data_IF_192851176870
#
_entry.id   IF_192851176870
#
_cell.length_a   1.000
_cell.length_b   1.000
_cell.length_c   1.000
_cell.angle_alpha   90.00
_cell.angle_beta   90.00
_cell.angle_gamma   90.00
#
_symmetry.space_group_name_H-M   'P 1'
#
loop_
_entity.id
_entity.type
_entity.pdbx_description
1 polymer ?
#
# COMPACT_ATOMS: atom_id res chain seq x y z
N UNK A 1 7.88 -2.40 -65.66
CA UNK A 1 8.39 -3.96 -65.17
C UNK A 1 7.21 -4.32 -64.23
N UNK A 2 6.73 -5.25 -65.08
CA UNK A 2 5.89 -6.47 -64.42
C UNK A 2 6.29 -7.61 -63.76
N UNK A 3 5.52 -7.87 -62.53
CA UNK A 3 4.88 -9.03 -62.20
C UNK A 3 4.62 -9.25 -60.95
N UNK A 4 3.04 -8.62 -60.72
CA UNK A 4 2.05 -10.20 -61.03
C UNK A 4 1.85 -11.40 -60.21
N UNK A 5 1.22 -11.88 -59.28
CA UNK A 5 0.09 -12.31 -58.82
C UNK A 5 0.94 -13.83 -58.08
N UNK A 6 0.31 -13.81 -56.72
CA UNK A 6 -0.34 -15.16 -56.42
C UNK A 6 -1.39 -15.04 -55.20
N UNK A 7 -2.29 -15.11 -55.64
CA UNK A 7 -3.83 -15.66 -55.01
C UNK A 7 -3.88 -16.79 -54.33
N UNK A 8 -4.13 -17.06 -52.73
CA UNK A 8 -5.12 -17.96 -52.34
C UNK A 8 -4.66 -18.11 -51.30
N UNK A 9 -5.59 -18.59 -49.85
CA UNK A 9 -6.38 -19.10 -50.07
C UNK A 9 -7.30 -18.56 -48.43
N UNK A 10 -8.65 -18.64 -48.76
CA UNK A 10 -9.24 -18.28 -47.94
C UNK A 10 -9.86 -19.91 -47.09
N UNK A 11 -9.83 -19.96 -46.05
CA UNK A 11 -10.22 -20.99 -45.07
C UNK A 11 -11.34 -20.26 -43.77
N UNK A 12 -12.11 -20.82 -43.84
CA UNK A 12 -12.88 -19.85 -42.94
C UNK A 12 -12.68 -20.30 -41.54
N UNK A 13 -13.37 -19.56 -40.13
CA UNK A 13 -12.98 -20.17 -39.13
C UNK A 13 -14.57 -20.51 -38.46
N UNK A 14 -14.77 -21.67 -38.59
CA UNK A 14 -16.27 -21.72 -37.88
C UNK A 14 -16.59 -21.83 -36.25
N UNK A 15 -17.25 -21.63 -36.24
CA UNK A 15 -18.00 -21.06 -34.68
C UNK A 15 -17.72 -22.69 -34.29
N UNK A 16 -17.08 -22.96 -33.31
CA UNK A 16 -17.98 -24.28 -32.52
C UNK A 16 -18.87 -23.49 -31.27
N UNK A 17 -20.05 -23.98 -31.02
CA UNK A 17 -20.39 -23.83 -30.27
C UNK A 17 -21.01 -25.47 -29.83
N UNK A 18 -20.29 -25.47 -28.26
CA UNK A 18 -20.87 -26.93 -28.04
C UNK A 18 -21.78 -27.07 -26.71
N UNK A 19 -22.74 -26.82 -27.54
CA UNK A 19 -24.22 -26.98 -26.63
C UNK A 19 -24.07 -28.27 -26.38
N UNK A 20 -24.33 -28.85 -24.83
CA UNK A 20 -24.56 -29.96 -23.95
C UNK A 20 -25.98 -30.48 -24.10
N UNK A 21 -26.69 -30.96 -24.91
CA UNK A 21 -27.46 -31.92 -24.42
C UNK A 21 -27.52 -32.86 -24.03
N UNK A 22 -27.95 -33.18 -22.63
CA UNK A 22 -27.88 -34.65 -22.65
C UNK A 22 -29.20 -35.15 -22.64
N UNK A 23 -28.53 -36.52 -23.85
CA UNK A 23 -29.70 -37.52 -24.25
C UNK A 23 -29.38 -38.80 -23.10
N UNK A 24 -30.50 -39.05 -22.23
CA UNK A 24 -30.03 -40.90 -21.03
C UNK A 24 -30.78 -41.69 -22.56
N UNK A 25 -30.18 -43.19 -22.41
CA UNK A 25 -30.33 -44.10 -22.53
C UNK A 25 -29.04 -45.03 -22.83
N UNK A 26 -28.90 -45.93 -21.86
CA UNK A 26 -28.67 -47.69 -22.21
C UNK A 26 -27.00 -47.92 -21.77
N UNK A 27 -27.48 -48.47 -20.57
CA UNK A 27 -26.38 -49.18 -19.86
C UNK A 27 -24.93 -50.05 -20.73
N UNK A 28 -23.78 -49.89 -20.87
CA UNK A 28 -22.37 -50.58 -21.03
C UNK A 28 -21.85 -49.97 -19.96
N UNK A 29 -21.33 -50.65 -19.27
CA UNK A 29 -20.06 -50.58 -18.11
C UNK A 29 -18.66 -50.38 -18.82
N UNK A 30 -18.74 -48.94 -18.94
CA UNK A 30 -17.43 -48.13 -18.95
C UNK A 30 -17.18 -47.54 -18.15
N UNK A 31 -15.71 -48.01 -17.43
CA UNK A 31 -15.59 -47.15 -16.46
C UNK A 31 -15.77 -45.53 -16.31
N UNK A 32 -16.41 -44.98 -15.48
CA UNK A 32 -16.90 -43.13 -15.64
C UNK A 32 -15.34 -43.02 -15.74
N UNK A 33 -15.10 -42.06 -17.30
CA UNK A 33 -13.91 -41.28 -17.29
C UNK A 33 -14.15 -40.37 -16.19
N UNK A 34 -13.44 -40.36 -15.15
CA UNK A 34 -13.38 -39.52 -14.09
C UNK A 34 -13.37 -37.88 -15.03
N UNK A 35 -14.13 -36.85 -14.56
CA UNK A 35 -14.09 -35.72 -14.47
C UNK A 35 -12.69 -35.33 -14.19
N UNK A 36 -11.95 -34.41 -15.53
CA UNK A 36 -10.59 -34.21 -15.17
C UNK A 36 -10.45 -33.25 -14.52
N UNK A 37 -11.68 -32.60 -13.71
CA UNK A 37 -11.67 -31.44 -12.97
C UNK A 37 -10.69 -30.24 -13.98
N UNK A 38 -11.42 -29.23 -13.08
CA UNK A 38 -10.96 -27.86 -13.58
C UNK A 38 -9.48 -27.74 -13.70
N UNK A 39 -8.57 -27.74 -15.02
CA UNK A 39 -7.49 -27.24 -15.74
C UNK A 39 -6.69 -25.62 -14.85
N UNK A 40 -5.75 -25.30 -14.61
CA UNK A 40 -5.42 -24.10 -14.54
C UNK A 40 -5.91 -23.28 -15.64
N UNK A 41 -6.24 -21.86 -15.79
CA UNK A 41 -6.59 -21.04 -16.47
C UNK A 41 -8.24 -21.14 -16.90
N UNK A 42 -8.91 -21.98 -15.85
CA UNK A 42 -10.30 -22.13 -15.72
C UNK A 42 -10.69 -20.92 -15.55
N UNK A 43 -11.83 -20.00 -15.68
CA UNK A 43 -12.60 -19.46 -15.20
C UNK A 43 -13.70 -19.79 -15.50
N UNK A 44 -15.66 -19.61 -14.80
CA UNK A 44 -16.51 -19.30 -15.21
C UNK A 44 -17.46 -18.31 -14.08
N UNK A 45 -18.09 -19.04 -13.89
CA UNK A 45 -19.51 -18.22 -12.83
C UNK A 45 -20.58 -19.41 -12.32
N UNK A 46 -20.82 -19.45 -10.84
CA UNK A 46 -21.55 -20.55 -10.40
C UNK A 46 -22.42 -19.79 -9.71
N UNK A 47 -23.87 -20.92 -9.73
CA UNK A 47 -25.28 -20.29 -8.90
C UNK A 47 -24.96 -20.99 -7.64
N UNK A 48 -25.72 -19.89 -6.88
CA UNK A 48 -25.72 -20.82 -5.27
C UNK A 48 -26.87 -20.47 -4.13
N UNK A 49 -27.03 -21.14 -3.73
CA UNK A 49 -28.49 -20.95 -3.14
C UNK A 49 -27.96 -21.21 -1.57
N UNK A 50 -28.48 -20.49 -0.85
CA UNK A 50 -28.16 -20.77 0.69
C UNK A 50 -29.01 -21.81 1.27
N UNK A 51 -28.02 -22.19 2.26
CA UNK A 51 -26.83 -22.24 2.49
C UNK A 51 -25.87 -23.11 2.51
N UNK A 52 -26.38 -24.12 1.06
CA UNK A 52 -25.23 -24.90 0.23
C UNK A 52 -23.88 -24.55 0.03
N UNK A 53 -23.18 -25.30 -0.30
CA UNK A 53 -21.90 -24.98 -1.22
C UNK A 53 -21.85 -25.57 -2.02
N UNK A 54 -20.99 -24.51 -3.18
CA UNK A 54 -20.58 -25.01 -4.79
C UNK A 54 -19.40 -25.64 -4.48
N UNK A 55 -19.21 -26.71 -5.19
CA UNK A 55 -17.75 -27.32 -5.28
C UNK A 55 -17.06 -27.57 -6.40
N UNK A 56 -15.96 -27.36 -6.79
CA UNK A 56 -15.23 -27.46 -7.87
C UNK A 56 -14.01 -28.31 -7.75
N UNK A 57 -13.86 -29.03 -8.70
CA UNK A 57 -13.14 -30.11 -8.21
C UNK A 57 -11.87 -29.44 -9.20
N UNK A 58 -10.67 -28.97 -8.84
CA UNK A 58 -9.11 -28.86 -9.71
C UNK A 58 -8.25 -29.94 -10.37
N UNK A 59 -7.88 -29.61 -10.87
CA UNK A 59 -6.35 -30.33 -11.18
C UNK A 59 -5.15 -29.85 -10.77
N UNK A 60 -4.39 -30.74 -9.60
CA UNK A 60 -3.07 -29.97 -9.54
C UNK A 60 -1.92 -30.90 -9.10
N UNK A 61 -0.68 -29.62 -9.82
CA UNK A 61 0.64 -30.89 -9.73
C UNK A 61 0.98 -30.50 -8.32
N UNK A 62 2.00 -31.29 -7.66
CA UNK A 62 3.03 -31.45 -6.28
C UNK A 62 3.64 -30.26 -6.61
N UNK A 63 4.30 -29.42 -5.72
CA UNK A 63 5.23 -28.81 -5.58
C UNK A 63 4.72 -27.14 -6.42
N UNK A 64 2.99 -26.98 -7.06
CA UNK A 64 2.83 -25.83 -7.83
C UNK A 64 2.34 -24.96 -7.39
N UNK A 65 2.67 -23.74 -6.73
CA UNK A 65 1.53 -22.63 -6.46
C UNK A 65 0.43 -22.53 -7.55
N UNK A 66 -0.66 -22.28 -6.61
CA UNK A 66 -2.30 -21.92 -7.46
C UNK A 66 -2.59 -20.90 -6.86
N UNK A 67 -3.25 -19.99 -8.00
CA UNK A 67 -4.20 -18.65 -7.16
C UNK A 67 -5.59 -19.22 -7.78
N UNK A 68 -6.65 -19.14 -6.82
CA UNK A 68 -8.01 -19.08 -6.79
C UNK A 68 -8.63 -17.83 -6.10
N UNK A 69 -9.38 -17.30 -7.27
CA UNK A 69 -10.18 -15.91 -7.10
C UNK A 69 -11.32 -16.35 -7.10
N UNK A 70 -12.07 -15.21 -6.11
CA UNK A 70 -13.89 -15.59 -6.14
C UNK A 70 -14.15 -14.19 -5.98
N UNK A 71 -15.17 -13.65 -6.80
CA UNK A 71 -16.03 -12.37 -7.07
C UNK A 71 -17.58 -12.61 -6.88
N UNK A 72 -17.70 -12.07 -5.61
CA UNK A 72 -19.22 -11.93 -5.79
C UNK A 72 -20.02 -11.29 -6.98
N UNK A 73 -20.69 -11.36 -7.79
CA UNK A 73 -21.17 -10.37 -8.55
C UNK A 73 -22.87 -10.37 -8.24
N UNK A 74 -23.93 -10.98 -7.40
CA UNK A 74 -25.07 -10.52 -6.64
C UNK A 74 -25.37 -11.02 -5.30
N UNK A 75 -24.13 -11.42 -4.40
CA UNK A 75 -24.47 -11.61 -2.96
C UNK A 75 -23.43 -10.80 -2.71
N UNK A 76 -23.13 -11.07 -1.42
CA UNK A 76 -22.18 -10.41 -0.02
C UNK A 76 -21.45 -11.43 0.11
N UNK A 77 -19.91 -11.11 -0.34
CA UNK A 77 -18.81 -12.13 0.46
C UNK A 77 -18.69 -13.58 -0.08
N UNK A 78 -17.11 -13.76 -0.26
CA UNK A 78 -17.07 -15.04 -0.55
C UNK A 78 -16.55 -15.69 0.43
N UNK A 79 -16.33 -16.96 1.02
CA UNK A 79 -15.77 -17.89 1.79
C UNK A 79 -15.10 -19.21 0.93
N UNK A 80 -14.24 -19.18 0.64
CA UNK A 80 -13.11 -20.57 0.08
C UNK A 80 -12.52 -21.42 1.14
N UNK A 81 -12.90 -22.85 1.02
CA UNK A 81 -12.40 -23.69 1.94
C UNK A 81 -11.78 -24.80 0.70
N UNK A 82 -10.03 -24.86 0.96
CA UNK A 82 -9.38 -26.16 0.32
C UNK A 82 -9.98 -27.21 1.03
N UNK A 83 -10.17 -28.66 0.26
CA UNK A 83 -10.28 -29.64 0.47
C UNK A 83 -9.99 -30.86 -0.24
N UNK A 84 -9.56 -31.92 0.42
CA UNK A 84 -9.38 -33.32 -0.14
C UNK A 84 -10.27 -33.63 -1.15
N UNK A 85 -9.80 -34.59 -1.91
CA UNK A 85 -10.86 -34.51 -3.25
C UNK A 85 -11.47 -35.78 -2.48
N UNK A 86 -11.14 -36.56 -1.55
CA UNK A 86 -12.02 -37.78 -1.32
C UNK A 86 -12.57 -37.87 -0.18
N UNK A 87 -11.85 -36.97 0.84
CA UNK A 87 -12.24 -37.42 2.36
C UNK A 87 -13.45 -35.88 2.82
N UNK A 88 -13.13 -34.36 2.21
CA UNK A 88 -13.72 -33.53 2.18
C UNK A 88 -13.01 -32.47 3.32
N UNK A 89 -11.75 -33.64 4.01
CA UNK A 89 -11.57 -32.51 5.12
C UNK A 89 -11.15 -31.02 4.46
N UNK A 90 -10.57 -30.73 4.80
CA UNK A 90 -10.24 -29.48 5.07
C UNK A 90 -8.40 -29.54 4.89
N UNK A 91 -8.08 -28.55 3.92
CA UNK A 91 -6.44 -28.81 3.51
C UNK A 91 -6.23 -27.07 3.58
N UNK A 92 -5.93 -26.67 4.85
CA UNK A 92 -5.44 -25.64 5.61
C UNK A 92 -6.66 -24.65 6.14
N UNK A 93 -6.13 -23.63 6.01
CA UNK A 93 -7.48 -22.67 6.67
C UNK A 93 -8.19 -21.73 5.49
N UNK A 94 -9.68 -21.68 6.21
CA UNK A 94 -10.55 -21.03 5.39
C UNK A 94 -10.07 -19.61 4.75
N UNK A 95 -10.04 -18.88 3.47
CA UNK A 95 -10.35 -17.26 3.36
C UNK A 95 -11.73 -16.53 3.34
N UNK A 96 -12.23 -15.82 4.16
CA UNK A 96 -13.50 -15.47 3.95
C UNK A 96 -13.14 -13.93 3.96
N UNK A 97 -14.42 -13.04 3.62
CA UNK A 97 -14.29 -11.89 3.52
C UNK A 97 -14.75 -10.88 4.83
N UNK A 98 -14.59 -10.87 5.90
CA UNK A 98 -14.83 -10.13 6.84
C UNK A 98 -15.92 -8.98 6.99
N UNK A 99 -16.72 -8.68 6.02
CA UNK A 99 -17.40 -7.63 6.18
C UNK A 99 -19.02 -7.95 5.09
N UNK A 100 -19.59 -6.98 4.59
CA UNK A 100 -21.10 -7.28 3.89
C UNK A 100 -20.66 -6.48 2.80
N UNK A 101 -19.20 -6.23 2.36
CA UNK A 101 -19.07 -5.24 0.95
C UNK A 101 -18.88 -6.95 -0.01
N UNK A 102 -19.49 -6.54 -0.84
CA UNK A 102 -19.05 -6.86 -2.36
C UNK A 102 -17.84 -7.55 -3.04
N UNK A 103 -16.78 -7.38 -2.29
CA UNK A 103 -15.45 -7.34 -2.58
C UNK A 103 -14.64 -9.23 -2.78
N UNK A 104 -13.65 -9.25 -3.57
CA UNK A 104 -13.44 -10.88 -3.99
C UNK A 104 -12.60 -10.89 -3.06
N UNK A 105 -12.49 -12.51 -3.02
CA UNK A 105 -11.11 -12.94 -2.36
C UNK A 105 -10.34 -13.95 -3.63
N UNK A 106 -8.81 -13.40 -3.07
CA UNK A 106 -7.94 -14.30 -3.38
C UNK A 106 -7.40 -15.30 -2.20
N UNK A 107 -7.14 -16.69 -2.66
CA UNK A 107 -6.55 -17.83 -2.01
C UNK A 107 -5.38 -18.28 -3.00
N UNK A 108 -4.23 -18.29 -2.37
CA UNK A 108 -3.39 -18.98 -2.81
C UNK A 108 -3.01 -20.30 -1.65
N UNK A 109 -2.56 -21.29 -2.37
CA UNK A 109 -1.31 -22.25 -1.95
C UNK A 109 -0.71 -23.29 -3.05
N UNK A 110 0.48 -24.12 -2.45
CA UNK A 110 1.06 -24.86 -3.21
C UNK A 110 0.41 -26.32 -2.84
N UNK A 111 0.52 -26.91 -4.05
CA UNK A 111 -0.25 -28.26 -3.52
C UNK A 111 1.14 -29.21 -3.41
N UNK A 112 0.82 -29.69 -2.63
CA UNK A 112 1.68 -31.22 -1.51
C UNK A 112 1.40 -32.28 -2.62
N UNK A 113 0.54 -32.73 -3.48
CA UNK A 113 0.67 -33.51 -3.99
C UNK A 113 0.03 -33.35 -5.80
N UNK A 114 0.01 -34.43 -6.86
CA UNK A 114 -0.32 -34.25 -8.07
C UNK A 114 -1.77 -35.35 -6.92
N UNK A 115 -2.45 -34.47 -8.50
CA UNK A 115 -4.29 -35.08 -8.21
C UNK A 115 -5.07 -34.22 -8.27
N UNK A 116 -6.52 -34.35 -7.67
CA UNK A 116 -7.49 -33.47 -7.62
C UNK A 116 -7.76 -32.78 -6.12
N UNK A 117 -8.08 -31.78 -5.71
CA UNK A 117 -8.33 -31.19 -4.71
C UNK A 117 -9.89 -30.30 -4.54
N UNK A 118 -10.63 -30.42 -4.05
CA UNK A 118 -11.80 -29.78 -4.05
C UNK A 118 -11.67 -28.13 -3.29
N UNK A 119 -12.38 -27.44 -4.39
CA UNK A 119 -12.49 -25.65 -3.70
C UNK A 119 -13.81 -25.94 -3.20
N UNK A 120 -14.26 -25.57 -1.93
CA UNK A 120 -15.50 -25.33 -1.71
C UNK A 120 -15.85 -23.57 -1.34
N UNK A 121 -17.07 -23.31 -2.39
CA UNK A 121 -17.19 -22.28 -2.26
C UNK A 121 -18.47 -21.62 -1.63
N UNK A 122 -18.45 -21.05 -0.62
CA UNK A 122 -19.57 -20.49 0.33
C UNK A 122 -19.85 -18.82 0.19
N UNK A 123 -21.05 -18.45 0.65
CA UNK A 123 -21.50 -17.18 1.09
C UNK A 123 -21.04 -16.97 2.25
N UNK A 124 -20.16 -15.94 2.96
CA UNK A 124 -19.63 -15.58 4.03
C UNK A 124 -20.53 -14.69 5.22
N UNK A 125 -22.09 -14.76 5.07
CA UNK A 125 -22.58 -13.91 5.29
C UNK A 125 -23.88 -14.71 6.27
N UNK A 126 -24.77 -14.73 7.28
CA UNK A 126 -25.82 -15.27 7.85
C UNK A 126 -27.40 -14.96 6.42
N UNK A 127 -26.63 -15.33 5.35
CA UNK A 127 -27.64 -15.44 4.04
C UNK A 127 -29.18 -15.77 4.36
N UNK A 128 -30.31 -15.48 4.57
CA UNK A 128 -31.61 -16.58 4.95
C UNK A 128 -31.45 -17.38 3.66
N UNK A 129 -31.89 -18.63 4.47
CA UNK A 129 -32.39 -19.85 3.27
C UNK A 129 -32.84 -19.45 2.55
N UNK A 130 -32.45 -19.75 1.15
CA UNK A 130 -32.89 -20.13 0.18
C UNK A 130 -32.75 -18.46 -0.15
N UNK A 131 -31.76 -17.92 -0.13
CA UNK A 131 -30.84 -16.48 -0.72
C UNK A 131 -30.25 -17.40 -2.36
N UNK A 132 -30.52 -16.26 -3.48
CA UNK A 132 -29.51 -17.43 -4.43
C UNK A 132 -28.92 -15.99 -4.74
N UNK A 133 -27.52 -16.05 -5.88
CA UNK A 133 -27.04 -15.52 -6.52
C UNK A 133 -25.87 -16.27 -7.32
N UNK A 134 -24.56 -14.97 -7.32
CA UNK A 134 -23.93 -15.96 -8.26
C UNK A 134 -22.13 -15.24 -7.98
N UNK A 135 -20.84 -16.02 -8.16
CA UNK A 135 -20.06 -15.66 -8.06
C UNK A 135 -19.49 -15.88 -9.61
N UNK A 136 -18.05 -15.06 -10.01
CA UNK A 136 -17.19 -15.65 -10.92
C UNK A 136 -16.25 -16.03 -9.99
N UNK A 137 -15.37 -17.39 -10.77
CA UNK A 137 -13.91 -17.98 -10.17
C UNK A 137 -13.27 -17.71 -11.12
N UNK A 138 -12.01 -17.17 -11.24
CA UNK A 138 -10.51 -17.89 -12.06
C UNK A 138 -9.79 -18.88 -11.24
N UNK A 139 -9.53 -19.84 -11.79
CA UNK A 139 -7.93 -21.01 -11.13
C UNK A 139 -6.68 -20.68 -11.89
N UNK A 140 -5.78 -20.58 -11.36
CA UNK A 140 -4.72 -20.34 -12.40
C UNK A 140 -3.52 -20.58 -11.89
N UNK A 141 -2.19 -21.62 -12.57
CA UNK A 141 -1.25 -21.35 -11.78
C UNK A 141 -0.46 -19.72 -11.06
N UNK A 142 0.27 -20.17 -10.33
CA UNK A 142 0.53 -18.16 -10.18
C UNK A 142 2.40 -18.77 -9.60
N UNK A 143 2.89 -17.98 -9.31
CA UNK A 143 4.07 -17.85 -9.02
C UNK A 143 4.46 -16.27 -7.85
N UNK A 144 5.08 -16.33 -6.93
CA UNK A 144 5.88 -15.48 -6.37
C UNK A 144 5.93 -14.13 -6.94
N UNK A 145 5.29 -13.12 -6.69
CA UNK A 145 5.85 -12.00 -7.84
C UNK A 145 6.60 -11.25 -6.93
N UNK A 146 6.84 -11.26 -6.12
CA UNK A 146 8.00 -10.54 -5.62
C UNK A 146 8.74 -10.85 -4.55
N UNK A 147 10.04 -11.31 -4.18
CA UNK A 147 10.57 -12.61 -2.91
C UNK A 147 10.56 -11.55 -1.71
N UNK A 148 10.59 -11.46 -0.76
CA UNK A 148 11.01 -10.87 0.64
C UNK A 148 12.51 -10.19 1.03
N UNK A 149 13.27 -10.62 0.49
CA UNK A 149 14.74 -9.94 0.88
C UNK A 149 15.02 -8.95 0.08
N UNK A 150 15.65 -7.89 0.35
CA UNK A 150 16.35 -6.94 -0.51
C UNK A 150 17.57 -7.39 -1.73
N UNK A 151 17.65 -8.13 -1.55
CA UNK A 151 18.18 -8.69 -2.61
C UNK A 151 17.31 -9.88 -3.80
N UNK A 152 16.27 -9.80 -3.42
CA UNK A 152 15.07 -10.75 -4.06
C UNK A 152 13.88 -9.14 -4.81
N UNK A 153 14.88 -8.03 -4.02
CA UNK A 153 13.88 -6.97 -4.66
C UNK A 153 13.71 -6.89 -6.50
N UNK A 154 12.18 -6.62 -6.36
CA UNK A 154 11.74 -6.30 -7.89
C UNK A 154 11.86 -4.80 -8.14
N UNK A 155 12.79 -4.48 -9.25
CA UNK A 155 12.64 -3.38 -9.87
C UNK A 155 11.10 -2.81 -10.88
N UNK A 156 10.86 -1.44 -9.37
CA UNK A 156 9.60 -0.59 -10.05
C UNK A 156 10.39 0.49 -10.77
N UNK A 157 9.27 1.03 -11.78
CA UNK A 157 9.48 2.53 -11.74
C UNK A 157 9.37 3.36 -10.77
N UNK A 158 10.15 4.47 -10.89
CA UNK A 158 9.27 5.60 -10.01
C UNK A 158 9.92 6.83 -10.76
N UNK A 159 9.06 7.81 -10.98
CA UNK A 159 8.73 8.98 -11.22
C UNK A 159 8.43 10.27 -10.91
N UNK A 160 8.18 11.76 -11.24
CA UNK A 160 7.44 12.99 -10.56
C UNK A 160 6.36 12.72 -10.47
N UNK A 161 6.03 12.08 -11.66
CA UNK A 161 4.29 11.42 -12.43
C UNK A 161 3.98 10.30 -11.29
N UNK A 162 2.92 10.28 -10.37
CA UNK A 162 2.30 8.42 -9.87
C UNK A 162 2.41 7.51 -10.02
N UNK A 163 2.98 6.52 -10.50
CA UNK A 163 2.87 5.07 -10.51
C UNK A 163 2.36 4.40 -9.95
N UNK A 164 0.90 3.25 -10.64
CA UNK A 164 1.00 2.46 -9.81
C UNK A 164 1.34 0.79 -10.01
N UNK A 165 1.69 -0.06 -9.00
CA UNK A 165 1.25 -1.36 -9.78
C UNK A 165 0.62 -2.29 -8.57
N UNK A 166 0.75 -3.35 -9.11
CA UNK A 166 0.12 -4.25 -7.74
C UNK A 166 1.18 -5.39 -7.36
N UNK A 167 0.43 -6.01 -6.11
CA UNK A 167 1.04 -7.56 -6.08
C UNK A 167 0.07 -7.95 -5.29
N UNK A 168 1.24 -9.03 -4.64
CA UNK A 168 0.26 -10.31 -3.80
C UNK A 168 1.13 -10.83 -3.04
N UNK A 169 0.32 -10.34 -1.59
CA UNK A 169 0.83 -11.43 -0.54
C UNK A 169 0.23 -12.76 -0.76
N UNK A 170 0.91 -13.86 -0.81
CA UNK A 170 0.75 -15.17 -1.20
C UNK A 170 -0.16 -15.75 0.38
N UNK A 171 0.92 -15.58 1.32
CA UNK A 171 0.14 -16.25 2.37
C UNK A 171 0.07 -14.99 3.44
N UNK A 172 -0.33 -15.09 4.93
CA UNK A 172 -0.23 -14.10 5.81
C UNK A 172 1.14 -13.87 6.05
N UNK A 173 2.15 -14.32 6.35
CA UNK A 173 3.80 -14.42 6.27
C UNK A 173 4.62 -13.67 5.45
N UNK A 174 3.83 -13.54 3.92
CA UNK A 174 4.46 -13.19 2.92
C UNK A 174 5.06 -11.92 2.88
N UNK A 175 5.96 -11.71 1.93
CA UNK A 175 6.77 -10.41 1.95
C UNK A 175 7.34 -10.21 0.90
N UNK A 176 7.14 -8.85 0.16
CA UNK A 176 6.80 -8.58 -0.90
C UNK A 176 8.11 -7.27 -1.25
N UNK A 177 9.63 -7.57 -1.62
CA UNK A 177 10.73 -6.28 -1.54
C UNK A 177 10.11 -5.33 -3.17
N UNK A 178 10.38 -4.82 -2.87
CA UNK A 178 10.21 -3.51 -4.38
C UNK A 178 11.32 -2.79 -4.25
N UNK A 179 12.45 -2.60 -5.26
CA UNK A 179 13.42 -1.95 -5.36
C UNK A 179 13.06 -0.39 -6.16
N UNK A 180 12.97 0.82 -5.49
CA UNK A 180 13.03 1.77 -6.43
C UNK A 180 14.34 2.78 -6.54
N UNK A 181 14.85 3.29 -7.70
CA UNK A 181 16.42 3.57 -8.10
C UNK A 181 16.29 5.25 -7.92
N UNK A 182 16.04 5.47 -6.51
CA UNK A 182 15.80 7.28 -6.40
C UNK A 182 16.75 8.05 -6.64
N UNK A 183 17.11 8.95 -7.20
CA UNK A 183 18.41 10.31 -6.99
C UNK A 183 18.78 10.68 -5.94
N UNK A 184 19.82 11.38 -6.01
CA UNK A 184 20.20 11.80 -4.53
C UNK A 184 19.41 13.21 -4.26
N UNK A 185 18.98 13.17 -2.71
CA UNK A 185 18.19 14.71 -2.01
C UNK A 185 17.27 14.34 -2.79
N UNK A 186 16.38 13.44 -2.94
CA UNK A 186 14.98 12.92 -3.56
C UNK A 186 13.77 12.14 -2.84
N UNK A 187 12.71 13.20 -2.46
CA UNK A 187 11.56 12.21 -1.61
C UNK A 187 11.05 11.10 -2.26
N UNK A 188 11.17 9.87 -1.50
CA UNK A 188 10.21 8.67 -2.37
C UNK A 188 9.17 8.88 -1.17
N UNK A 189 7.85 8.39 -2.30
CA UNK A 189 6.68 8.78 -1.56
C UNK A 189 6.12 7.22 -1.87
N UNK A 190 5.28 6.42 -0.94
CA UNK A 190 4.44 5.42 -1.56
C UNK A 190 3.28 5.29 -0.30
N UNK A 191 2.42 4.41 -1.05
CA UNK A 191 1.16 3.73 -0.10
C UNK A 191 0.44 2.59 -0.98
N UNK A 192 0.25 1.80 0.04
CA UNK A 192 -0.20 0.72 -0.63
C UNK A 192 -1.53 0.05 0.29
N UNK A 193 -2.18 -0.23 -0.58
CA UNK A 193 -3.65 -0.52 -0.29
C UNK A 193 -4.22 -1.39 -0.73
N UNK A 194 -4.86 -2.54 -0.03
CA UNK A 194 -5.71 -3.51 -0.64
C UNK A 194 -6.51 -3.08 -1.47
N UNK A 195 -7.27 -4.20 -2.48
CA UNK A 195 -7.73 -3.90 -3.29
C UNK A 195 -8.67 -5.17 -3.26
N UNK A 196 -8.72 -5.80 -2.01
CA UNK A 196 -9.79 -6.73 -2.07
C UNK A 196 -9.93 -7.33 -0.72
N UNK A 197 -10.81 -7.82 -0.02
CA UNK A 197 -11.17 -7.90 1.45
C UNK A 197 -10.09 -8.70 2.35
N UNK A 198 -9.78 -7.18 2.98
CA UNK A 198 -8.87 -7.86 4.10
C UNK A 198 -8.33 -6.39 4.78
N UNK A 199 -7.53 -6.27 5.76
CA UNK A 199 -6.60 -5.32 6.03
C UNK A 199 -5.51 -4.82 5.15
N UNK A 200 -5.12 -3.78 5.30
CA UNK A 200 -4.26 -3.35 4.31
C UNK A 200 -3.05 -3.54 4.99
N UNK A 201 -1.90 -3.75 3.75
CA UNK A 201 -0.80 -3.88 3.75
C UNK A 201 0.05 -3.12 5.31
N UNK A 202 1.05 -4.08 5.97
CA UNK A 202 2.53 -3.18 6.56
C UNK A 202 3.44 -2.65 5.46
N UNK A 203 4.02 -1.56 5.60
CA UNK A 203 4.84 -0.99 4.49
C UNK A 203 6.29 -0.61 5.30
N UNK A 204 7.33 -0.91 4.57
CA UNK A 204 8.47 -0.39 5.47
C UNK A 204 9.80 0.31 4.48
N UNK A 205 10.12 1.01 4.77
CA UNK A 205 11.10 1.00 3.87
C UNK A 205 12.39 1.35 4.36
N UNK A 206 13.34 0.88 2.97
CA UNK A 206 14.56 -0.12 3.63
C UNK A 206 16.04 0.65 3.07
N UNK A 207 16.76 0.81 3.31
CA UNK A 207 18.07 0.92 2.71
C UNK A 207 18.46 -0.72 2.06
N UNK A 208 19.44 -0.89 1.00
CA UNK A 208 19.51 -2.15 0.25
C UNK A 208 20.44 -3.04 1.28
N UNK A 209 21.08 -2.74 2.62
CA UNK A 209 22.35 -2.55 3.51
C UNK A 209 20.63 -3.46 4.77
N UNK A 210 19.58 -3.24 4.27
CA UNK A 210 18.49 -3.52 5.13
C UNK A 210 18.42 -3.05 6.25
N UNK A 211 18.65 -1.64 6.31
CA UNK A 211 18.38 -0.43 7.32
C UNK A 211 17.73 0.15 7.32
N UNK A 212 16.25 0.21 8.59
CA UNK A 212 14.84 0.69 8.31
C UNK A 212 15.27 1.81 8.15
N UNK A 213 14.39 2.80 7.95
CA UNK A 213 13.74 4.52 7.25
C UNK A 213 12.85 4.88 8.04
N UNK A 214 11.49 3.43 8.04
CA UNK A 214 10.44 3.85 8.78
C UNK A 214 9.28 2.58 8.00
N UNK A 215 7.97 2.85 9.28
CA UNK A 215 7.28 1.87 9.05
C UNK A 215 5.71 2.62 8.51
N UNK A 216 4.92 1.72 7.98
CA UNK A 216 3.69 2.86 7.76
C UNK A 216 2.40 1.30 8.04
N UNK A 217 1.03 1.93 7.64
CA UNK A 217 0.36 0.93 7.69
C UNK A 217 -1.09 1.60 7.42
N UNK A 218 -1.91 1.58 6.30
CA UNK A 218 -2.77 1.97 6.31
C UNK A 218 -4.17 2.23 7.14
N UNK A 219 -4.27 0.82 7.26
CA UNK A 219 -5.45 0.45 8.10
C UNK A 219 -4.82 0.60 9.94
N UNK A 220 -3.70 0.92 10.36
CA UNK A 220 -3.09 1.48 11.40
C UNK A 220 -3.38 3.34 11.77
N UNK A 221 -3.27 3.73 10.40
CA UNK A 221 -3.21 5.03 10.67
C UNK A 221 -3.85 5.87 11.26
N UNK A 222 -3.04 6.20 12.38
CA UNK A 222 -3.44 7.07 13.62
C UNK A 222 -3.78 7.83 13.26
N UNK A 223 -4.97 8.90 13.13
CA UNK A 223 -5.25 10.09 12.56
C UNK A 223 -3.71 11.61 12.80
N UNK A 224 -3.13 11.01 14.16
CA UNK A 224 -2.02 11.63 15.15
C UNK A 224 -0.68 11.98 13.71
N UNK A 225 -0.83 10.94 12.30
CA UNK A 225 0.65 10.97 11.88
C UNK A 225 0.82 11.78 10.43
N UNK A 226 -0.47 12.57 10.35
CA UNK A 226 -0.39 13.54 9.21
C UNK A 226 -0.15 13.32 8.16
N UNK A 227 0.18 11.92 7.39
CA UNK A 227 0.75 11.74 6.12
C UNK A 227 0.15 10.19 5.97
N UNK A 228 -0.81 10.57 4.60
CA UNK A 228 -1.61 9.47 4.35
C UNK A 228 -0.71 8.28 3.22
N UNK A 229 0.78 8.60 3.54
CA UNK A 229 1.98 7.66 2.99
C UNK A 229 3.01 7.61 3.94
N UNK A 230 4.31 6.30 3.38
CA UNK A 230 5.28 6.48 4.10
C UNK A 230 6.00 7.53 2.95
N UNK A 231 7.04 8.36 3.87
CA UNK A 231 7.50 9.43 2.83
C UNK A 231 9.42 8.89 3.33
N UNK A 232 10.38 8.94 2.64
CA UNK A 232 11.59 9.21 3.21
C UNK A 232 12.61 10.06 2.16
N UNK A 233 13.39 11.16 2.84
CA UNK A 233 14.53 11.62 2.27
C UNK A 233 15.63 11.06 1.46
N UNK A 234 15.73 10.85 0.03
CA UNK A 234 17.15 9.69 -0.49
C UNK A 234 18.39 11.10 -0.53
N UNK A 235 18.60 11.03 0.77
CA UNK A 235 20.08 11.89 1.04
C UNK A 235 21.24 11.56 0.13
N UNK A 236 21.73 9.96 0.20
CA UNK A 236 22.62 9.38 -0.58
C UNK A 236 22.73 8.97 -1.94
N UNK A 237 21.32 9.33 -1.96
CA UNK A 237 20.65 8.30 -3.71
C UNK A 237 20.87 7.08 -3.60
N UNK A 238 20.73 6.42 -5.06
CA UNK A 238 20.50 5.25 -5.30
C UNK A 238 19.22 4.42 -5.04
N UNK A 239 19.66 3.05 -4.41
CA UNK A 239 17.83 2.16 -4.67
C UNK A 239 17.61 2.05 -2.98
N UNK A 240 16.41 2.39 -2.82
CA UNK A 240 15.33 2.41 -2.03
C UNK A 240 14.84 1.17 -2.13
N UNK A 241 14.34 0.65 -0.81
CA UNK A 241 13.30 -0.90 -0.94
C UNK A 241 12.07 -0.66 -0.05
N UNK A 242 11.18 -0.65 -0.74
CA UNK A 242 9.81 -1.06 -0.17
C UNK A 242 9.24 -2.49 -0.19
N UNK A 243 9.55 -2.85 1.61
CA UNK A 243 9.12 -3.80 1.84
C UNK A 243 7.05 -4.02 2.15
N UNK A 244 6.70 -4.87 1.54
CA UNK A 244 5.20 -4.74 1.67
C UNK A 244 4.65 -6.20 2.36
N UNK A 245 4.16 -6.42 3.47
CA UNK A 245 3.73 -7.75 4.15
C UNK A 245 2.57 -7.57 5.17
N UNK A 246 1.91 -8.55 4.99
CA UNK A 246 0.50 -8.81 5.47
C UNK A 246 1.03 -8.24 7.07
N UNK A 247 -0.83 -7.72 7.38
CA UNK A 247 -1.11 -7.08 8.30
C UNK A 247 -0.97 -8.09 9.83
N UNK A 248 -0.41 -8.45 10.59
CA UNK A 248 -0.11 -9.26 11.64
C UNK A 248 -0.84 -8.81 12.46
N UNK A 249 -1.78 -8.12 12.52
CA UNK A 249 -2.43 -7.73 14.00
C UNK A 249 -3.97 -9.00 13.98
N UNK A 250 -4.15 -9.09 12.68
CA UNK A 250 -5.47 -10.44 12.36
C UNK A 250 -4.74 -10.94 11.30
N UNK A 251 -3.65 -12.20 11.34
CA UNK A 251 -3.16 -12.97 10.41
C UNK A 251 -4.61 -13.94 9.76
N UNK A 252 -5.65 -13.88 9.73
CA UNK A 252 -7.13 -14.58 9.45
C UNK A 252 -7.60 -13.41 8.05
N UNK A 253 -7.64 -12.48 8.25
CA UNK A 253 -7.90 -11.03 7.52
C UNK A 253 -6.97 -10.52 6.57
N UNK A 254 -5.71 -10.48 6.33
CA UNK A 254 -4.89 -9.93 5.64
C UNK A 254 -5.61 -10.13 4.14
N UNK A 255 -5.49 -9.03 3.42
CA UNK A 255 -5.75 -8.69 2.09
C UNK A 255 -4.68 -9.45 1.33
N UNK A 256 -4.86 -10.74 0.44
CA UNK A 256 -4.07 -11.03 -0.49
C UNK A 256 -3.36 -10.14 -1.80
N UNK A 257 -4.57 -9.09 -2.39
CA UNK A 257 -4.04 -8.62 -3.37
C UNK A 257 -4.02 -6.93 -2.86
N UNK A 258 -3.18 -6.30 -3.13
CA UNK A 258 -2.77 -4.99 -3.24
C UNK A 258 -2.58 -4.18 -4.31
N UNK A 259 -2.75 -2.84 -4.13
CA UNK A 259 -2.30 -1.37 -5.53
C UNK A 259 -1.45 -0.95 -4.73
N UNK A 260 -0.04 -0.35 -4.96
CA UNK A 260 0.44 0.36 -4.44
C UNK A 260 0.72 1.99 -5.17
N UNK A 261 1.04 2.93 -4.69
CA UNK A 261 1.09 4.37 -5.73
C UNK A 261 2.71 4.45 -4.89
N UNK A 262 3.39 4.81 -5.88
CA UNK A 262 4.87 5.44 -5.48
C UNK A 262 5.08 7.24 -6.42
N UNK A 263 5.99 7.55 -6.09
CA UNK A 263 5.91 8.63 -6.72
C UNK A 263 7.45 8.97 -5.95
N UNK A 264 8.14 9.98 -6.84
CA UNK A 264 9.15 11.20 -6.74
C UNK A 264 8.59 12.23 -6.47
N UNK A 265 8.76 12.81 -4.78
CA UNK A 265 7.97 13.85 -4.62
C UNK A 265 8.87 15.03 -4.74
N UNK A 266 9.65 14.99 -5.64
CA UNK A 266 10.81 16.20 -5.84
C UNK A 266 11.88 16.10 -4.88
N UNK A 267 12.80 16.97 -5.06
CA UNK A 267 13.83 17.68 -3.58
C UNK A 267 13.18 18.14 -2.81
N UNK A 268 14.19 17.78 -1.53
CA UNK A 268 13.58 18.65 -0.37
C UNK A 268 13.97 20.19 -0.37
N UNK A 269 12.89 21.16 0.10
CA UNK A 269 12.58 22.49 -0.21
C UNK A 269 13.72 22.79 0.88
N UNK A 270 13.68 22.51 1.92
CA UNK A 270 14.75 23.16 2.66
C UNK A 270 15.96 21.52 3.42
N UNK A 271 16.97 22.27 3.98
CA UNK A 271 17.64 21.34 4.63
C UNK A 271 17.87 20.97 5.86
N UNK A 272 17.80 19.45 6.29
CA UNK A 272 18.11 18.96 7.20
C UNK A 272 19.07 19.10 8.51
N UNK A 273 19.53 19.66 8.19
CA UNK A 273 20.87 20.63 8.99
C UNK A 273 21.74 21.95 8.67
N UNK A 274 21.94 22.62 10.25
CA UNK A 274 22.56 23.70 9.66
C UNK A 274 23.53 23.93 8.63
N UNK A 275 24.52 22.64 8.41
CA UNK A 275 25.24 22.94 7.54
C UNK A 275 24.57 23.20 5.80
N UNK A 276 23.44 22.90 5.61
CA UNK A 276 22.35 22.88 4.14
C UNK A 276 21.26 24.12 4.36
N UNK A 277 21.39 24.80 5.78
CA UNK A 277 19.76 25.82 6.41
C UNK A 277 19.73 26.64 4.89
N UNK A 278 18.63 26.79 4.76
CA UNK A 278 18.25 27.88 3.93
C UNK A 278 19.05 29.16 5.13
N UNK A 279 19.19 30.12 4.61
CA UNK A 279 19.21 31.57 4.79
C UNK A 279 18.44 32.11 4.31
N UNK A 280 17.71 33.30 5.82
CA UNK A 280 16.58 33.91 5.47
C UNK A 280 17.13 35.18 6.60
N UNK A 281 16.26 36.52 5.84
CA UNK A 281 17.08 37.92 6.77
C UNK A 281 15.42 37.92 7.79
N UNK A 282 15.21 38.54 8.61
CA UNK A 282 14.08 39.22 9.46
C UNK A 282 14.22 40.33 9.15
N UNK A 283 12.72 40.88 9.03
CA UNK A 283 11.40 39.91 8.83
C UNK A 283 11.39 38.69 7.69
N UNK A 284 10.98 37.50 8.36
CA UNK A 284 10.91 36.73 6.94
C UNK A 284 9.60 35.37 6.85
N UNK A 285 8.98 35.55 5.38
CA UNK A 285 8.00 34.54 5.58
C UNK A 285 8.49 33.23 4.50
N UNK A 286 8.47 32.39 4.99
CA UNK A 286 9.29 31.42 4.47
C UNK A 286 7.91 30.30 4.18
N UNK A 287 7.70 29.07 2.70
CA UNK A 287 6.68 28.16 2.62
C UNK A 287 7.49 27.15 2.25
N UNK A 288 6.96 26.00 3.68
CA UNK A 288 7.68 24.88 4.31
C UNK A 288 7.00 23.83 4.44
N UNK A 289 7.42 22.36 3.34
CA UNK A 289 6.86 21.41 2.96
C UNK A 289 7.94 20.40 3.39
N UNK A 290 7.01 19.69 4.97
CA UNK A 290 7.92 18.31 5.33
C UNK A 290 7.28 17.60 4.42
N UNK A 291 8.36 16.45 3.71
CA UNK A 291 7.88 16.05 2.92
C UNK A 291 7.86 14.11 3.38
N UNK A 292 8.26 14.51 4.19
CA UNK A 292 8.36 13.32 5.57
C UNK A 292 7.47 13.43 7.03
N UNK A 293 7.65 12.13 7.59
CA UNK A 293 6.84 11.95 8.92
C UNK A 293 8.22 12.58 9.76
N UNK A 294 9.38 12.96 9.69
CA UNK A 294 10.26 12.94 10.44
C UNK A 294 11.21 13.89 9.90
N UNK A 295 10.56 14.45 9.00
CA UNK A 295 11.44 16.07 8.18
C UNK A 295 11.50 16.77 9.09
N UNK A 296 12.60 17.72 8.72
CA UNK A 296 13.17 18.60 9.66
C UNK A 296 13.87 19.75 8.42
N UNK A 297 13.15 20.68 8.84
CA UNK A 297 13.59 21.70 7.53
C UNK A 297 14.70 23.16 8.40
N UNK A 298 15.48 23.49 8.25
CA UNK A 298 16.62 24.12 9.11
C UNK A 298 16.67 25.84 8.15
N UNK A 299 16.57 26.30 9.00
CA UNK A 299 17.02 28.38 8.16
C UNK A 299 17.67 28.62 9.30
N UNK A 300 18.50 29.67 8.47
CA UNK A 300 19.52 30.14 9.24
C UNK A 300 19.47 31.76 9.11
N UNK A 301 19.33 32.07 10.32
CA UNK A 301 19.06 33.67 10.56
C UNK A 301 19.99 34.55 11.50
N UNK A 302 20.37 35.92 11.12
CA UNK A 302 21.47 36.71 11.97
C UNK A 302 20.73 37.20 13.12
N UNK A 303 20.30 37.12 14.32
CA UNK A 303 19.59 37.75 14.97
C UNK A 303 20.63 38.53 16.15
N UNK A 304 19.98 39.61 16.96
CA UNK A 304 20.65 40.50 17.58
C UNK A 304 20.16 40.33 18.58
N UNK A 305 21.42 40.61 20.32
CA UNK A 305 21.28 40.50 20.99
C UNK A 305 20.13 41.13 22.08
N UNK A 306 19.18 40.86 22.60
CA UNK A 306 18.02 41.31 23.71
C UNK A 306 17.11 41.63 22.32
N UNK A 307 17.33 41.73 21.24
CA UNK A 307 15.91 41.51 20.63
C UNK A 307 15.00 40.37 20.55
N UNK A 308 13.88 40.63 20.99
CA UNK A 308 12.41 39.47 20.68
C UNK A 308 11.92 39.56 19.30
N UNK A 309 12.17 38.10 18.88
CA UNK A 309 11.59 37.63 17.81
C UNK A 309 10.23 36.86 17.99
N UNK A 310 9.69 36.94 17.09
CA UNK A 310 8.16 36.34 17.27
C UNK A 310 8.13 35.20 16.62
N UNK A 311 8.28 33.78 16.64
CA UNK A 311 8.37 32.67 15.67
C UNK A 311 6.62 32.35 15.42
N UNK A 312 6.47 32.32 13.97
CA UNK A 312 5.02 32.18 13.61
C UNK A 312 4.68 31.12 12.70
N UNK A 313 3.72 29.81 13.07
CA UNK A 313 3.26 28.88 11.56
C UNK A 313 1.55 30.19 11.14
N UNK A 314 2.38 30.82 10.51
CA UNK A 314 0.79 31.68 9.95
C UNK A 314 -0.22 30.52 8.88
N UNK A 315 0.31 29.44 8.53
CA UNK A 315 -0.83 28.59 7.74
C UNK A 315 -2.10 28.79 8.33
N UNK A 316 -2.90 29.27 7.00
CA UNK A 316 -4.51 30.24 6.80
C UNK A 316 -4.73 29.27 7.54
N UNK A 317 -6.27 29.41 8.18
CA UNK A 317 -7.60 28.66 8.13
C UNK A 317 -8.57 28.00 9.47
N UNK A 318 -7.55 27.45 10.13
CA UNK A 318 -7.95 26.93 10.97
C UNK A 318 -8.18 27.82 13.17
N UNK A 319 -8.94 27.58 13.90
CA UNK A 319 -8.91 28.27 14.62
C UNK A 319 -8.09 27.70 16.16
N UNK A 320 -7.27 26.61 15.54
CA UNK A 320 -5.83 25.74 16.08
C UNK A 320 -5.65 24.20 15.38
N UNK A 321 -4.69 24.93 14.48
CA UNK A 321 -4.21 23.84 13.60
C UNK A 321 -3.65 22.31 14.98
N UNK A 322 -4.24 21.05 14.41
CA UNK A 322 -4.00 20.09 15.14
C UNK A 322 -2.61 19.96 15.21
N UNK A 323 -1.74 20.55 13.64
CA UNK A 323 -0.68 20.17 12.95
C UNK A 323 0.29 21.44 12.89
N UNK A 324 1.49 21.95 13.13
CA UNK A 324 1.88 23.07 13.12
C UNK A 324 3.45 23.31 13.26
N UNK A 325 4.47 24.13 12.88
CA UNK A 325 5.52 24.20 12.93
C UNK A 325 6.30 24.51 14.04
N UNK A 326 6.62 23.28 14.78
CA UNK A 326 7.67 23.46 15.97
C UNK A 326 8.94 23.81 15.69
N UNK A 327 9.18 24.68 16.18
CA UNK A 327 10.60 25.41 16.09
C UNK A 327 11.75 24.91 17.30
N UNK A 328 12.93 24.57 17.17
CA UNK A 328 13.97 23.90 18.09
C UNK A 328 15.08 24.88 17.85
N UNK A 329 15.72 26.21 18.51
CA UNK A 329 16.42 27.06 17.47
C UNK A 329 17.79 26.71 18.37
N UNK A 330 18.72 26.93 17.45
CA UNK A 330 20.29 26.43 18.30
C UNK A 330 20.83 27.48 17.62
N UNK A 331 21.99 27.84 18.55
CA UNK A 331 23.47 28.93 18.29
C UNK A 331 24.41 28.43 17.08
N UNK A 332 25.13 29.30 16.71
CA UNK A 332 25.99 28.81 15.68
C UNK A 332 27.24 27.58 16.34
N UNK A 333 26.73 27.07 17.56
CA UNK A 333 27.68 25.99 17.97
C UNK A 333 27.04 24.69 18.54
N UNK A 334 25.90 25.19 17.49
CA UNK A 334 24.60 24.33 18.00
C UNK A 334 24.10 23.92 19.36
N UNK A 335 24.19 24.59 20.38
CA UNK A 335 23.46 24.56 21.47
C UNK A 335 22.25 25.03 21.48
N UNK A 336 21.11 24.63 21.70
CA UNK A 336 19.81 24.40 21.74
C UNK A 336 19.83 26.10 22.95
N UNK A 337 18.70 26.60 22.59
CA UNK A 337 18.47 27.92 23.57
C UNK A 337 16.67 27.20 23.65
N UNK A 338 16.80 26.64 24.57
CA UNK A 338 15.81 26.37 25.57
C UNK A 338 14.60 25.05 25.20
N UNK A 339 13.79 24.95 25.02
CA UNK A 339 12.62 24.06 25.24
C UNK A 339 12.14 24.25 23.40
N UNK A 340 11.91 23.07 22.82
CA UNK A 340 11.57 23.61 21.14
C UNK A 340 10.05 24.53 21.63
N UNK A 341 10.01 25.34 20.94
CA UNK A 341 8.76 26.67 20.74
C UNK A 341 7.88 25.89 19.64
N UNK A 342 6.35 26.39 20.70
CA UNK A 342 4.92 25.79 19.75
C UNK A 342 4.44 27.06 19.12
N UNK A 343 4.33 26.96 17.99
CA UNK A 343 3.59 28.31 17.28
C UNK A 343 2.01 28.15 16.79
N UNK A 344 1.35 28.11 18.02
CA UNK A 344 0.09 27.76 17.80
C UNK A 344 -1.09 29.01 17.17
N UNK A 345 -0.44 29.68 16.27
CA UNK A 345 -1.37 30.54 15.52
C UNK A 345 -0.36 32.01 16.48
N UNK A 346 -0.65 32.18 17.55
CA UNK A 346 -0.02 33.40 18.59
C UNK A 346 1.20 33.45 17.72
N UNK A 347 1.99 32.54 17.96
CA UNK A 347 3.33 32.65 17.64
C UNK A 347 4.47 32.34 18.90
N UNK A 348 5.28 32.21 19.26
CA UNK A 348 6.32 31.93 20.14
C UNK A 348 7.09 33.08 20.26
N UNK A 349 7.76 33.59 21.67
CA UNK A 349 8.90 34.52 21.60
C UNK A 349 9.99 33.73 21.79
N UNK A 350 10.95 34.05 21.20
CA UNK A 350 12.78 33.75 21.47
C UNK A 350 13.14 35.48 21.39
N UNK A 351 13.72 35.73 23.12
CA UNK A 351 14.98 36.57 22.69
C UNK A 351 16.46 36.18 22.39
N UNK A 352 17.08 37.03 22.03
CA UNK A 352 18.10 36.10 21.18
C UNK A 352 19.38 36.97 22.60
N UNK A 353 20.05 35.61 23.48
CA UNK A 353 21.07 36.17 24.47
C UNK A 353 21.93 36.89 23.82
N UNK A 354 22.19 36.46 22.59
CA UNK A 354 23.85 36.96 21.71
C UNK A 354 23.90 36.98 20.43
N UNK A 355 24.32 38.33 19.67
CA UNK A 355 24.23 38.54 18.14
C UNK A 355 24.72 38.27 17.78
N UNK A 356 24.54 37.14 16.83
CA UNK A 356 25.14 36.28 15.29
C UNK A 356 23.98 35.30 14.92
N UNK A 357 24.63 34.34 14.32
CA UNK A 357 23.89 33.44 13.35
C UNK A 357 23.43 32.09 14.57
N UNK A 358 21.76 32.10 14.29
CA UNK A 358 21.17 31.13 15.05
C UNK A 358 20.49 30.15 13.72
N UNK A 359 20.11 28.54 13.94
CA UNK A 359 19.36 28.24 13.29
C UNK A 359 18.53 27.17 13.81
N UNK A 360 17.31 28.24 13.07
CA UNK A 360 15.55 27.28 13.69
C UNK A 360 15.15 25.86 12.57
N UNK A 361 15.44 24.90 12.94
CA UNK A 361 15.01 22.98 13.39
C UNK A 361 13.25 23.58 13.31
N UNK A 362 13.08 23.59 12.07
CA UNK A 362 11.76 23.22 11.71
C UNK A 362 11.08 21.71 11.61
N UNK A 363 10.24 21.24 12.45
CA UNK A 363 9.71 20.17 12.35
C UNK A 363 8.16 20.43 12.72
N UNK A 364 6.99 18.52 12.34
CA UNK A 364 5.80 18.84 12.25
C UNK A 364 5.57 18.74 13.75
N UNK A 365 4.94 19.36 14.89
CA UNK A 365 4.66 19.23 16.14
C UNK A 365 3.14 19.45 15.98
N UNK A 366 2.44 18.89 16.90
CA UNK A 366 1.02 18.26 17.13
C UNK A 366 0.61 19.15 18.28
N UNK A 367 -0.65 20.14 18.22
CA UNK A 367 -1.39 20.26 19.69
C UNK A 367 -2.04 19.57 20.59
N UNK A 368 -2.19 20.17 21.64
CA UNK A 368 -3.40 19.16 22.68
C UNK A 368 -4.07 19.09 22.51
N UNK A 369 -4.86 20.13 21.38
CA UNK A 369 -6.13 20.39 20.95
C UNK A 369 -7.22 19.44 20.20
N UNK A 370 -8.27 19.00 19.86
CA UNK A 370 -8.90 18.34 19.59
C UNK A 370 -8.69 18.16 17.96
N UNK A 371 -8.32 17.04 17.58
CA UNK A 371 -8.06 15.89 16.16
C UNK A 371 -8.98 16.90 15.05
N UNK A 372 -8.36 17.67 14.52
CA UNK A 372 -8.85 18.38 13.00
C UNK A 372 -8.43 17.20 12.44
N UNK A 373 -9.19 17.38 11.23
CA UNK A 373 -9.05 16.44 9.82
C UNK A 373 -7.93 17.00 8.67
N UNK A 374 -7.62 18.13 9.44
CA UNK A 374 -6.59 19.02 7.95
C UNK A 374 -5.78 18.55 8.90
N UNK A 375 -4.48 17.89 7.59
CA UNK A 375 -2.91 17.79 8.17
C UNK A 375 -2.63 19.32 6.72
N UNK A 376 -2.08 19.55 6.60
CA UNK A 376 -1.19 20.73 5.95
C UNK A 376 -0.17 20.35 5.22
N UNK A 377 0.32 19.88 4.04
CA UNK A 377 1.43 19.27 3.42
C UNK A 377 2.65 20.47 3.51
N UNK A 378 2.03 21.53 3.64
CA UNK A 378 2.73 22.78 3.44
C UNK A 378 2.56 23.66 4.67
N UNK A 379 3.79 24.76 5.39
CA UNK A 379 3.23 25.33 6.24
C UNK A 379 3.73 26.75 5.64
N UNK A 380 3.05 28.19 6.24
CA UNK A 380 4.11 29.14 6.32
C UNK A 380 4.53 29.66 7.55
N UNK A 381 5.81 29.69 7.66
CA UNK A 381 6.53 30.03 8.76
C UNK A 381 6.67 31.50 8.62
N UNK A 382 6.80 32.20 9.75
CA UNK A 382 6.89 33.65 9.80
C UNK A 382 8.05 34.13 11.18
N UNK A 383 8.81 34.41 10.76
CA UNK A 383 9.69 35.66 11.98
C UNK A 383 9.66 36.78 11.99
N UNK A 384 9.37 37.18 12.80
CA UNK A 384 9.43 39.26 12.96
C UNK A 384 10.80 39.94 14.36
N UNK A 385 10.71 40.42 13.90
CA UNK A 385 11.26 41.40 15.21
C UNK A 385 10.23 41.79 15.51
N UNK A 386 10.04 42.06 17.14
CA UNK A 386 9.08 42.33 17.78
C UNK A 386 9.30 42.98 19.19
N UNK A 387 10.90 43.30 19.44
CA UNK A 387 11.49 44.43 20.17
C UNK A 387 10.80 45.79 20.30
N UNK A 388 10.13 46.45 21.37
CA UNK A 388 9.36 47.20 21.54
C UNK A 388 10.03 49.22 21.07
#
# INVERSE_FOLDING_TARGET
MHTSLELKSRGGWALGVLLGVALTLGACGKDAVEDPGLQPGAQGAVDFTAPGAVRLDLSVKAGQRYRFVCEPTTLTGCQLQLRDAKSLEPLGEARATNTRHSWGITLFWTASANGRVVMELQSNLSVEEGHTGHFTYLFTEATDDAGGSTDEAVNQPVSETETTFEGFLESSTDVDAWRFSVPAERILRAVCQSTEAGSHPNLELLRPDGTSLGTYNFSAYPFEDALPYIAVKNVGGGDLILRVQADQRDSSTYASRYECQVSDAGPDDHGDVAARATVVTVPAQVDVVFGSRNDVDVLAVELVAGHVYRLKDATAGSARPTVYCGTTVTDAQGMQQGPKQITDGEGARFTAPTSGRYFLALERSFSDGARSWVYPLSHRYEITDVTP
#
